data_IF_953628929512
#
_entry.id   IF_953628929512
#
_cell.length_a   1.000
_cell.length_b   1.000
_cell.length_c   1.000
_cell.angle_alpha   90.00
_cell.angle_beta   90.00
_cell.angle_gamma   90.00
#
_symmetry.space_group_name_H-M   'P 1'
#
loop_
_entity.id
_entity.type
_entity.pdbx_description
1 polymer ?
#
# COMPACT_ATOMS: atom_id res chain seq x y z
N UNK A 1 0.46 4.28 3.73
CA UNK A 1 0.98 4.07 4.84
C UNK A 1 2.51 3.20 4.81
N UNK A 2 3.52 3.46 5.42
CA UNK A 2 4.93 3.12 5.62
C UNK A 2 5.36 2.89 6.93
N UNK A 3 5.20 1.44 8.18
CA UNK A 3 5.03 1.08 8.93
C UNK A 3 6.04 -0.17 8.98
N UNK A 4 6.30 -0.01 10.57
CA UNK A 4 7.20 -1.26 10.97
C UNK A 4 7.36 -2.94 10.85
N UNK A 5 5.84 -2.99 10.89
CA UNK A 5 5.59 -4.72 10.75
C UNK A 5 4.46 -4.81 10.56
N UNK A 6 3.92 -5.68 9.93
CA UNK A 6 2.32 -6.42 9.62
C UNK A 6 0.96 -5.91 10.48
N UNK A 7 1.73 -6.17 11.60
CA UNK A 7 0.47 -5.89 13.42
C UNK A 7 -0.14 -4.02 13.41
N UNK A 8 1.04 -3.17 12.71
CA UNK A 8 0.95 -1.98 12.83
C UNK A 8 0.14 -1.66 11.62
N UNK A 9 0.44 -2.14 10.53
CA UNK A 9 -0.30 -1.97 9.02
C UNK A 9 -1.88 -2.50 9.34
N UNK A 10 -2.32 -3.64 9.88
CA UNK A 10 -3.60 -4.23 10.57
C UNK A 10 -3.90 -3.36 11.78
N UNK A 11 -3.16 -2.90 12.75
CA UNK A 11 -3.94 -1.75 13.70
C UNK A 11 -4.15 -0.62 13.27
N UNK A 12 -3.58 0.14 11.93
CA UNK A 12 -3.76 1.54 11.02
C UNK A 12 -4.68 1.40 10.72
N UNK A 13 -5.33 0.16 10.02
CA UNK A 13 -6.48 0.24 8.80
C UNK A 13 -7.50 -0.46 9.66
N UNK A 14 -7.44 -1.58 10.43
CA UNK A 14 -9.01 -2.08 11.04
C UNK A 14 -8.66 -1.86 12.76
N UNK A 15 -8.18 -1.37 13.03
CA UNK A 15 -8.11 -0.75 14.91
C UNK A 15 -9.52 -0.07 14.77
N UNK A 16 -9.70 0.43 15.84
CA UNK A 16 -10.57 0.97 16.21
C UNK A 16 -10.60 2.37 16.26
N UNK A 17 -9.44 3.02 16.22
CA UNK A 17 -9.36 4.16 15.07
C UNK A 17 -8.56 3.71 13.71
N UNK A 18 -8.68 3.10 13.20
CA UNK A 18 -8.38 2.48 11.96
C UNK A 18 -8.71 3.46 10.82
N UNK A 19 -7.88 3.54 9.51
CA UNK A 19 -8.31 4.42 8.56
C UNK A 19 -10.10 3.91 7.70
N UNK A 20 -10.23 2.48 7.94
CA UNK A 20 -11.28 2.14 7.53
C UNK A 20 -13.02 2.77 8.08
N UNK A 21 -12.43 3.18 9.52
CA UNK A 21 -13.99 3.68 10.27
C UNK A 21 -14.60 5.41 9.52
N UNK A 22 -12.92 5.80 8.88
CA UNK A 22 -13.48 6.74 8.30
C UNK A 22 -12.83 7.21 6.76
N UNK A 23 -12.69 6.39 6.17
CA UNK A 23 -12.21 5.99 4.57
C UNK A 23 -13.62 6.37 3.61
N UNK A 24 -13.42 7.27 2.55
CA UNK A 24 -14.51 7.36 1.65
C UNK A 24 -14.18 6.49 0.66
N UNK A 25 -15.29 6.01 0.13
CA UNK A 25 -15.39 5.28 -1.39
C UNK A 25 -14.67 6.02 -2.22
N UNK A 26 -14.18 4.82 -2.60
CA UNK A 26 -13.37 5.55 -4.74
C UNK A 26 -11.71 6.00 -3.96
N UNK A 27 -11.27 5.81 -2.46
CA UNK A 27 -9.80 6.55 -1.60
C UNK A 27 -9.04 5.13 -2.17
N UNK A 28 -7.81 5.55 -3.35
CA UNK A 28 -6.76 4.91 -3.56
C UNK A 28 -5.48 4.79 -1.89
N UNK A 29 -5.78 3.49 -1.43
CA UNK A 29 -4.84 3.58 -0.24
C UNK A 29 -3.74 2.68 -0.65
N UNK A 30 -2.33 3.36 -0.08
CA UNK A 30 -1.09 2.74 -0.70
C UNK A 30 -0.25 2.29 0.56
N UNK A 31 -0.14 1.03 0.94
CA UNK A 31 0.80 0.51 1.83
C UNK A 31 2.01 0.38 1.29
N UNK A 32 3.20 1.07 1.42
CA UNK A 32 4.53 0.62 1.36
C UNK A 32 5.28 0.25 2.31
N UNK A 33 4.96 -0.36 3.43
CA UNK A 33 5.68 -1.46 4.61
C UNK A 33 5.71 -2.57 3.88
N UNK A 34 6.90 -2.77 4.52
CA UNK A 34 7.87 -4.05 4.52
C UNK A 34 6.96 -5.73 5.48
N UNK A 35 5.86 -6.04 4.72
CA UNK A 35 4.82 -6.71 5.19
C UNK A 35 4.62 -8.28 4.71
N UNK A 36 4.09 -9.55 5.43
CA UNK A 36 4.06 -10.44 4.91
C UNK A 36 2.51 -10.54 3.83
N UNK A 37 3.05 -11.24 2.67
CA UNK A 37 1.62 -10.90 1.57
C UNK A 37 0.36 -11.44 2.40
N UNK A 38 0.49 -12.39 2.92
CA UNK A 38 -1.06 -12.73 3.48
C UNK A 38 -1.90 -11.25 4.50
N UNK A 39 -0.93 -11.05 5.72
CA UNK A 39 -1.37 -9.32 6.03
C UNK A 39 -1.98 -8.21 4.68
N UNK A 40 -0.91 -8.51 3.70
CA UNK A 40 -1.13 -7.19 2.62
C UNK A 40 -2.82 -7.69 2.22
N UNK A 41 -2.71 -8.87 1.36
CA UNK A 41 -4.05 -8.83 0.98
C UNK A 41 -5.55 -9.26 1.67
N UNK A 42 -4.77 -9.45 3.26
CA UNK A 42 -6.27 -9.55 4.24
C UNK A 42 -6.87 -7.93 3.96
N UNK A 43 -5.81 -7.06 4.37
CA UNK A 43 -6.10 -5.66 4.03
C UNK A 43 -7.02 -5.14 2.74
N UNK A 44 -6.45 -5.91 1.73
CA UNK A 44 -6.86 -5.56 0.83
C UNK A 44 -8.10 -5.63 0.40
N UNK A 45 -8.42 -7.00 0.79
CA UNK A 45 -9.86 -7.76 0.58
C UNK A 45 -11.27 -6.25 1.64
N UNK A 46 -10.58 -6.09 2.87
CA UNK A 46 -11.03 -5.62 3.50
C UNK A 46 -11.53 -4.17 3.07
N UNK A 47 -10.53 -3.53 2.16
CA UNK A 47 -10.16 -2.29 1.63
C UNK A 47 -11.85 -2.29 0.95
N UNK A 48 -11.41 -2.90 -0.15
CA UNK A 48 -12.77 -3.70 -1.17
C UNK A 48 -14.18 -3.43 -0.44
N UNK A 49 -14.30 -3.71 0.92
CA UNK A 49 -15.74 -3.95 1.28
C UNK A 49 -16.16 -2.74 1.73
N UNK A 50 -14.98 -1.32 1.73
CA UNK A 50 -14.91 -0.22 2.30
C UNK A 50 -15.25 0.61 0.48
N UNK A 51 -15.71 0.09 -0.28
CA UNK A 51 -15.63 0.27 -1.76
C UNK A 51 -14.11 1.48 -1.93
N UNK A 52 -13.17 0.92 -1.45
CA UNK A 52 -11.89 1.12 -1.83
C UNK A 52 -10.89 0.21 -2.56
N UNK A 53 -9.62 1.14 -3.12
CA UNK A 53 -8.44 0.08 -3.46
C UNK A 53 -7.36 0.18 -2.73
N UNK A 54 -6.62 -0.68 -2.32
CA UNK A 54 -5.43 -0.91 -1.78
C UNK A 54 -4.52 -1.53 -2.36
N UNK A 55 -3.62 -1.19 -2.93
CA UNK A 55 -2.10 -1.39 -2.76
C UNK A 55 -0.84 -1.44 -2.20
N UNK A 56 -0.46 -3.10 -2.17
CA UNK A 56 1.11 -3.09 -1.86
C UNK A 56 1.96 -2.93 -2.58
N UNK A 57 2.91 -1.85 -2.40
CA UNK A 57 3.76 -1.31 -2.17
C UNK A 57 5.44 -1.29 -2.13
N UNK A 58 5.48 -2.55 -1.54
CA UNK A 58 6.68 -1.95 -0.11
C UNK A 58 8.12 -1.62 -1.20
N UNK A 59 8.93 -1.04 -0.17
CA UNK A 59 9.77 -0.45 -0.69
C UNK A 59 11.18 -2.10 -1.12
N UNK A 60 12.15 -2.14 -1.94
CA UNK A 60 12.80 -3.65 -1.72
C UNK A 60 14.46 -2.82 -1.86
N UNK A 61 14.94 -3.59 -0.85
CA UNK A 61 16.51 -3.42 -0.32
C UNK A 61 16.23 -2.56 0.78
N UNK A 62 15.90 -2.78 1.77
CA UNK A 62 15.73 -1.53 3.11
C UNK A 62 15.70 -0.39 3.07
N UNK A 63 16.02 0.02 3.64
CA UNK A 63 16.80 1.36 3.79
C UNK A 63 17.20 1.97 2.64
N UNK A 64 18.30 1.52 2.17
CA UNK A 64 18.93 1.85 0.74
C UNK A 64 18.18 1.74 -0.26
N UNK A 65 17.40 0.93 -0.60
CA UNK A 65 15.83 0.62 -1.44
C UNK A 65 14.76 2.12 -1.08
N UNK A 66 14.72 2.02 -0.39
CA UNK A 66 13.86 3.44 -0.04
C UNK A 66 14.84 4.64 -0.52
N UNK A 67 15.95 4.80 0.03
CA UNK A 67 17.14 6.01 -0.60
C UNK A 67 16.65 5.94 -2.26
N UNK A 68 16.90 4.71 -3.15
CA UNK A 68 17.03 4.72 -4.37
C UNK A 68 15.87 4.86 -4.83
N UNK A 69 14.20 4.85 -3.71
CA UNK A 69 12.99 4.88 -4.29
C UNK A 69 13.03 3.89 -5.37
N UNK A 70 13.33 2.50 -5.12
CA UNK A 70 12.55 1.41 -5.77
C UNK A 70 11.21 0.79 -4.99
N UNK A 71 10.06 0.59 -5.50
CA UNK A 71 8.79 -0.10 -5.11
C UNK A 71 8.65 -0.98 -5.64
N UNK A 72 7.96 -1.87 -5.35
CA UNK A 72 7.51 -3.02 -6.14
C UNK A 72 5.64 -3.17 -6.02
N UNK A 73 4.97 -3.11 -7.04
CA UNK A 73 3.47 -2.86 -6.00
C UNK A 73 3.13 -4.29 -6.59
N UNK A 74 2.18 -4.67 -5.88
CA UNK A 74 1.48 -5.77 -6.09
C UNK A 74 -0.04 -5.46 -5.86
N UNK A 75 -0.70 -6.37 -7.12
CA UNK A 75 -2.35 -5.93 -7.30
C UNK A 75 -3.07 -4.70 -7.60
N UNK A 76 -4.33 -4.54 -7.64
CA UNK A 76 -4.66 -3.34 -8.11
C UNK A 76 -5.04 -3.83 -9.93
N UNK A 77 -5.80 -2.50 -10.61
CA UNK A 77 -6.06 -2.63 -11.68
C UNK A 77 -5.04 -1.91 -12.38
N UNK A 78 -4.49 -1.83 -13.89
CA UNK A 78 -3.79 -0.99 -14.66
C UNK A 78 -4.01 0.33 -14.48
N UNK A 79 -4.97 1.08 -14.21
CA UNK A 79 -5.61 2.39 -13.81
C UNK A 79 -5.33 2.55 -12.13
N UNK A 80 -5.19 1.85 -11.52
CA UNK A 80 -5.03 1.89 -9.94
C UNK A 80 -3.37 2.22 -10.24
N UNK A 81 -2.20 1.16 -10.94
CA UNK A 81 -1.17 1.26 -10.98
C UNK A 81 -0.75 2.65 -11.42
N UNK A 82 -1.43 2.75 -13.03
CA UNK A 82 -0.93 4.38 -13.50
C UNK A 82 -1.60 5.60 -12.28
N UNK A 83 -2.34 5.57 -11.47
CA UNK A 83 -2.75 6.51 -10.36
C UNK A 83 -1.22 6.77 -9.43
N UNK A 84 -1.27 5.71 -9.09
CA UNK A 84 -0.19 4.94 -8.11
C UNK A 84 1.17 5.82 -8.24
N UNK A 85 1.54 4.54 -9.14
CA UNK A 85 2.80 5.68 -10.08
C UNK A 85 2.95 6.94 -10.47
N UNK A 86 2.11 7.40 -10.77
CA UNK A 86 2.67 9.23 -10.39
C UNK A 86 2.31 9.40 -8.84
N UNK A 87 2.17 9.13 -8.05
CA UNK A 87 2.10 9.32 -6.74
C UNK A 87 3.62 8.99 -6.25
N UNK A 88 4.61 7.65 -6.13
CA UNK A 88 5.43 6.98 -5.91
C UNK A 88 6.68 7.36 -6.79
N UNK A 89 6.11 8.06 -7.79
CA UNK A 89 7.46 8.91 -8.58
C UNK A 89 7.94 9.51 -8.33
N UNK A 90 7.12 10.71 -7.29
CA UNK A 90 7.31 11.53 -6.70
C UNK A 90 8.37 11.35 -5.67
N UNK A 91 8.79 9.77 -5.01
CA UNK A 91 9.71 9.32 -3.57
C UNK A 91 10.63 8.66 -4.36
N UNK A 92 10.55 8.22 -5.63
CA UNK A 92 11.19 7.04 -6.39
C UNK A 92 10.86 6.95 -8.23
N UNK A 93 11.68 6.42 -8.29
CA UNK A 93 12.27 6.05 -9.95
C UNK A 93 11.82 5.03 -10.28
N UNK A 94 11.88 3.75 -9.57
CA UNK A 94 12.06 2.53 -10.04
C UNK A 94 10.82 1.93 -9.53
N UNK A 95 9.44 1.89 -10.65
CA UNK A 95 8.25 1.37 -10.03
C UNK A 95 7.73 0.05 -11.13
N UNK A 96 7.44 -0.90 -10.20
CA UNK A 96 7.41 -2.08 -10.95
C UNK A 96 6.18 -2.99 -10.73
N UNK A 97 5.15 -3.60 -11.36
CA UNK A 97 3.78 -3.91 -11.33
C UNK A 97 3.91 -5.28 -10.90
N UNK A 98 3.68 -6.13 -10.45
CA UNK A 98 3.47 -7.68 -10.53
C UNK A 98 2.08 -7.99 -10.04
#
# INVERSE_FOLDING_TARGET
>A
TMLPASAHVKNVYCGENGIFQTVRPGTLLLDSSTIDPATAREVASIAKKHQSTMLDCPVSGGTGGARTGTFNMVGGSEQDFNTAKNILGCMGKNIVHS
#
